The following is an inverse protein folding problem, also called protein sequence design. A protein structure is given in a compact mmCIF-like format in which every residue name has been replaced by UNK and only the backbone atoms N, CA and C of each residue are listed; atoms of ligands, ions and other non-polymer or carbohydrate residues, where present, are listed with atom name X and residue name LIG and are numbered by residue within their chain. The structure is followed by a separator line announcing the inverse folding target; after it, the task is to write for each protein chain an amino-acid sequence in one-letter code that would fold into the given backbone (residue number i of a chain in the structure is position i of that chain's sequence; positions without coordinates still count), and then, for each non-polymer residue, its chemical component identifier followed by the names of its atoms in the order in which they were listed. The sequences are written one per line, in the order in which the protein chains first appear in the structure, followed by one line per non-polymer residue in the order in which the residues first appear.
data_IF_606378923088
#
_entry.id   IF_606378923088
#
_cell.length_a   1.000
_cell.length_b   1.000
_cell.length_c   1.000
_cell.angle_alpha   90.00
_cell.angle_beta   90.00
_cell.angle_gamma   90.00
#
_symmetry.space_group_name_H-M   'P 1'
#
loop_
_entity.id
_entity.type
_entity.pdbx_description
1 polymer ?
#
# COMPACT_ATOMS: atom_id res chain seq x y z
N UNK A 1 8.96 -8.33 2.44
CA UNK A 1 8.88 -6.87 3.02
C UNK A 1 7.20 -6.59 3.43
N UNK A 2 6.68 -5.62 4.41
CA UNK A 2 5.27 -5.75 4.97
C UNK A 2 5.05 -4.13 4.50
N UNK A 3 4.06 -4.10 4.00
CA UNK A 3 3.50 -2.24 3.25
C UNK A 3 1.85 -2.31 3.84
N UNK A 4 1.87 -1.10 4.37
CA UNK A 4 0.51 -0.48 4.37
C UNK A 4 0.61 0.80 3.41
N UNK A 5 -0.41 0.55 2.57
CA UNK A 5 -0.41 1.69 1.17
C UNK A 5 -1.55 2.91 1.26
N UNK A 6 -1.57 3.54 1.51
CA UNK A 6 -2.66 4.47 1.02
C UNK A 6 -3.03 4.52 -0.55
N UNK A 7 -4.56 4.46 -0.37
CA UNK A 7 -4.80 4.39 -2.13
C UNK A 7 -4.40 5.64 -3.01
N UNK A 8 -4.25 6.86 -2.31
CA UNK A 8 -4.03 8.25 -3.02
C UNK A 8 -2.64 7.55 -3.71
N UNK A 9 -2.17 7.02 -3.29
CA UNK A 9 0.07 6.83 -3.77
C UNK A 9 -0.27 6.05 -4.70
N UNK A 10 -1.80 5.45 -5.29
CA UNK A 10 -2.05 4.24 -6.55
C UNK A 10 -2.66 4.69 -7.32
N UNK A 11 -3.16 6.05 -7.29
CA UNK A 11 -4.03 6.43 -8.33
C UNK A 11 -3.62 7.16 -9.37
N UNK A 12 -3.67 6.73 -10.31
CA UNK A 12 -2.72 8.17 -11.35
C UNK A 12 -3.65 9.03 -11.99
N UNK A 13 -4.76 9.06 -11.84
CA UNK A 13 -5.28 10.23 -11.66
C UNK A 13 -4.97 11.89 -11.13
N UNK A 14 -4.89 12.81 -12.20
CA UNK A 14 -4.30 14.10 -11.78
C UNK A 14 -3.07 14.18 -10.71
N UNK A 15 -1.93 13.25 -11.35
CA UNK A 15 -0.78 13.23 -11.19
C UNK A 15 -0.23 13.46 -12.39
N UNK A 16 1.02 14.21 -11.91
CA UNK A 16 2.12 14.95 -13.42
C UNK A 16 2.31 13.70 -13.84
N UNK A 17 2.81 13.44 -15.28
CA UNK A 17 2.73 12.33 -16.61
C UNK A 17 3.94 11.62 -15.99
N UNK A 18 5.01 11.89 -15.14
CA UNK A 18 6.23 11.55 -15.04
C UNK A 18 6.00 10.43 -13.49
N UNK A 19 4.95 10.41 -12.66
CA UNK A 19 4.40 9.78 -11.76
C UNK A 19 3.36 9.20 -12.09
N UNK A 20 2.46 9.67 -13.13
CA UNK A 20 1.66 8.15 -13.78
C UNK A 20 2.20 7.49 -13.63
N UNK A 21 3.38 7.31 -15.21
CA UNK A 21 3.90 6.12 -15.71
C UNK A 21 4.63 5.91 -14.51
N UNK A 22 5.05 5.90 -13.60
CA UNK A 22 6.07 5.60 -12.83
C UNK A 22 4.62 4.33 -11.71
N UNK A 23 3.81 5.26 -11.53
CA UNK A 23 2.75 4.35 -10.64
C UNK A 23 1.91 3.08 -11.56
N UNK A 24 1.68 3.36 -12.79
CA UNK A 24 1.44 1.89 -13.68
C UNK A 24 2.50 1.23 -13.61
N UNK A 25 3.82 1.23 -14.23
CA UNK A 25 4.57 0.60 -14.17
C UNK A 25 4.68 -0.20 -12.83
N UNK A 26 4.94 0.43 -11.37
CA UNK A 26 4.90 0.15 -10.40
C UNK A 26 3.75 -1.14 -9.65
N UNK A 27 2.55 -0.69 -10.26
CA UNK A 27 1.08 -1.49 -10.06
C UNK A 27 1.13 -2.78 -10.82
N UNK A 28 1.75 -2.56 -12.36
CA UNK A 28 1.65 -4.11 -12.89
C UNK A 28 3.22 -5.14 -12.38
N UNK A 29 4.21 -4.87 -11.51
CA UNK A 29 4.55 -5.63 -10.90
C UNK A 29 4.22 -5.96 -9.41
N UNK A 30 3.47 -5.40 -9.03
CA UNK A 30 3.26 -5.47 -7.60
C UNK A 30 2.89 -6.67 -6.94
N UNK A 31 1.68 -8.04 -7.91
CA UNK A 31 1.87 -8.99 -8.05
C UNK A 31 2.43 -10.21 -7.62
N UNK A 32 3.48 -9.40 -8.08
CA UNK A 32 4.97 -10.43 -8.31
C UNK A 32 5.96 -10.38 -7.55
N UNK A 33 5.81 -8.88 -6.30
CA UNK A 33 6.97 -9.04 -5.43
C UNK A 33 6.09 -10.14 -4.14
N UNK A 34 6.95 -10.17 -3.52
CA UNK A 34 6.90 -10.86 -2.27
C UNK A 34 6.85 -10.06 -0.94
N UNK A 35 5.62 -9.06 -1.16
CA UNK A 35 4.63 -8.14 -0.10
C UNK A 35 3.87 -8.79 0.69
N UNK A 36 3.39 -8.10 1.58
CA UNK A 36 2.38 -8.38 2.28
C UNK A 36 1.73 -7.03 2.83
N UNK A 37 0.89 -6.93 2.16
CA UNK A 37 -0.16 -5.37 2.62
C UNK A 37 -1.20 -5.74 4.05
N UNK A 38 -0.60 -4.91 4.50
CA UNK A 38 -1.78 -5.14 6.05
C UNK A 38 -2.77 -3.84 5.91
N UNK A 39 -3.77 -4.74 6.54
CA UNK A 39 -5.12 -3.63 6.24
C UNK A 39 -5.97 -3.81 7.09
N UNK A 40 -6.58 -2.79 7.90
CA UNK A 40 -8.05 -3.01 8.31
C UNK A 40 -9.11 -2.90 8.13
N UNK A 41 -10.36 -3.01 8.47
CA UNK A 41 -11.78 -2.99 7.76
C UNK A 41 -12.17 -1.72 7.11
N UNK A 42 -11.73 -0.88 7.80
CA UNK A 42 -12.21 0.55 7.09
C UNK A 42 -10.92 0.69 5.80
N UNK A 43 -9.60 0.21 5.80
CA UNK A 43 -8.99 0.36 4.58
C UNK A 43 -9.63 -0.51 3.98
N UNK A 44 -9.91 -1.66 3.86
CA UNK A 44 -10.74 -2.65 2.85
C UNK A 44 -12.04 -1.68 2.17
N UNK A 45 -12.55 -1.02 2.97
CA UNK A 45 -13.90 -0.42 2.20
C UNK A 45 -13.27 0.66 1.40
N UNK A 46 -12.24 1.49 1.75
CA UNK A 46 -11.76 2.43 0.48
C UNK A 46 -11.37 1.30 -0.25
N UNK A 47 -10.65 0.66 -0.32
CA UNK A 47 -9.82 -0.46 -1.55
C UNK A 47 -10.82 -1.00 -2.49
N UNK A 48 -12.08 -0.99 -2.13
CA UNK A 48 -13.09 -1.85 -2.35
C UNK A 48 -13.90 -0.49 -3.76
N UNK A 49 -14.27 0.48 -2.67
CA UNK A 49 -14.70 1.93 -3.39
C UNK A 49 -13.86 2.36 -4.35
N UNK A 50 -12.35 2.38 -4.38
CA UNK A 50 -11.49 2.78 -4.93
C UNK A 50 -10.85 1.97 -5.79
N UNK A 51 -11.33 0.91 -6.17
CA UNK A 51 -10.79 -0.24 -7.01
C UNK A 51 -10.87 -0.36 -8.07
N UNK A 52 -11.68 0.57 -9.12
CA UNK A 52 -11.74 0.69 -10.60
C UNK A 52 -10.79 1.73 -10.90
N UNK A 53 -9.88 2.74 -9.78
CA UNK A 53 -8.68 3.70 -10.41
C UNK A 53 -7.74 3.23 -10.43
N UNK A 54 -7.48 2.10 -9.82
CA UNK A 54 -6.33 1.18 -9.91
C UNK A 54 -5.62 1.00 -11.05
N UNK A 55 -4.61 0.82 -12.02
CA UNK A 55 -4.24 0.94 -13.22
C UNK A 55 -3.98 -1.07 -13.65
N UNK A 56 -4.27 -0.88 -14.78
CA UNK A 56 -3.90 -2.49 -15.54
C UNK A 56 -4.89 -3.51 -15.21
N UNK A 57 -4.26 -5.08 -14.71
CA UNK A 57 -4.60 -5.91 -14.35
C UNK A 57 -4.95 -5.98 -13.08
N UNK A 58 -4.65 -4.98 -11.87
CA UNK A 58 -4.43 -5.01 -10.43
C UNK A 58 -5.97 -5.30 -10.25
N UNK A 59 -7.09 -4.49 -9.96
CA UNK A 59 -8.43 -4.24 -9.96
C UNK A 59 -8.79 -5.95 -9.82
N UNK A 60 -8.87 -6.46 -10.94
CA UNK A 60 -9.04 -7.93 -10.75
C UNK A 60 -8.80 -8.72 -10.08
N UNK A 61 -7.14 -8.82 -10.12
CA UNK A 61 -6.43 -9.63 -8.93
C UNK A 61 -7.11 -9.15 -7.69
N UNK A 62 -7.27 -7.79 -7.19
CA UNK A 62 -7.41 -7.15 -5.66
C UNK A 62 -8.58 -7.56 -5.63
N UNK A 63 -9.61 -7.92 -6.40
CA UNK A 63 -10.85 -7.81 -6.22
C UNK A 63 -11.62 -9.11 -5.04
N UNK A 64 -10.61 -10.41 -5.51
CA UNK A 64 -11.12 -11.47 -4.83
C UNK A 64 -10.67 -11.70 -3.35
N UNK A 65 -9.31 -11.25 -3.43
CA UNK A 65 -8.46 -11.32 -2.25
C UNK A 65 -9.30 -10.18 -1.08
N UNK A 66 -9.64 -9.33 -1.64
CA UNK A 66 -10.75 -7.88 -0.93
C UNK A 66 -11.68 -8.63 -0.14
N UNK A 67 -12.38 -9.48 -1.38
CA UNK A 67 -13.90 -10.29 -1.06
C UNK A 67 -13.69 -11.30 -0.01
N UNK A 68 -12.57 -11.94 0.00
CA UNK A 68 -12.52 -13.08 0.97
C UNK A 68 -11.85 -11.98 2.31
N UNK A 69 -11.64 -11.16 2.20
CA UNK A 69 -10.55 -10.70 3.61
C UNK A 69 -11.59 -9.48 4.43
N UNK A 70 -12.42 -9.38 3.53
CA UNK A 70 -14.05 -9.32 4.07
C UNK A 70 -14.36 -9.92 4.70
N UNK A 71 -15.11 -11.03 4.70
CA UNK A 71 -15.10 -12.61 5.32
C UNK A 71 -15.01 -12.92 6.07
N UNK A 72 -13.87 -12.80 6.92
CA UNK A 72 -12.53 -12.72 7.37
C UNK A 72 -12.36 -12.02 8.69
N UNK A 73 -12.86 -11.98 10.02
CA UNK A 73 -12.81 -10.97 11.13
C UNK A 73 -11.23 -10.61 11.23
N UNK A 74 -10.37 -11.37 11.02
CA UNK A 74 -8.93 -11.60 10.91
C UNK A 74 -8.05 -12.40 10.53
N UNK A 75 -7.39 -12.58 9.87
CA UNK A 75 -6.79 -13.39 9.02
C UNK A 75 -5.28 -13.32 8.69
N UNK A 76 -4.40 -14.40 8.75
CA UNK A 76 -2.84 -14.38 9.35
C UNK A 76 -2.06 -13.94 7.91
N UNK A 77 -2.65 -14.70 6.59
CA UNK A 77 -2.27 -14.07 5.01
C UNK A 77 -3.01 -14.68 4.08
N UNK A 78 -3.77 -13.61 3.64
CA UNK A 78 -4.56 -14.22 2.24
C UNK A 78 -3.52 -13.93 0.26
N UNK A 79 -3.23 -15.19 0.25
CA UNK A 79 -2.62 -14.94 -0.91
C UNK A 79 -2.93 -14.77 -1.66
N UNK A 80 -2.70 -13.62 -2.90
CA UNK A 80 -2.87 -13.83 -4.59
C UNK A 80 -2.54 -14.76 -5.27
N UNK A 81 -3.87 -15.15 -6.06
CA UNK A 81 -3.50 -16.91 -6.40
C UNK A 81 -2.48 -16.87 -7.86
N UNK A 82 -1.41 -17.23 -7.47
CA UNK A 82 -0.41 -17.81 -8.65
C UNK A 82 0.69 -16.31 -8.19
N UNK A 83 0.68 -16.04 -7.23
CA UNK A 83 1.23 -14.29 -7.06
C UNK A 83 1.94 -14.49 -5.60
N UNK A 84 3.04 -13.89 -5.82
CA UNK A 84 4.03 -13.99 -4.39
C UNK A 84 3.06 -12.71 -3.59
N UNK A 85 2.32 -11.76 -3.64
CA UNK A 85 1.78 -11.25 -3.03
C UNK A 85 1.03 -11.41 -2.31
N UNK A 86 0.17 -10.57 -0.83
CA UNK A 86 -0.49 -11.33 0.12
C UNK A 86 -1.29 -9.57 0.75
N UNK A 87 -2.37 -10.47 1.60
CA UNK A 87 -2.97 -9.43 2.59
C UNK A 87 -3.49 -9.82 3.63
N UNK A 88 -2.62 -8.90 4.76
CA UNK A 88 -3.20 -9.28 6.11
C UNK A 88 -4.12 -8.47 6.53
N UNK A 89 -5.12 -8.64 6.83
CA UNK A 89 -6.40 -7.85 7.68
C UNK A 89 -6.40 -8.02 8.95
N UNK A 90 -5.84 -6.70 9.95
CA UNK A 90 -5.42 -7.09 11.13
C UNK A 90 -6.54 -5.62 11.56
N UNK A 91 -7.24 -6.39 12.43
CA UNK A 91 -8.25 -4.88 13.53
C UNK A 91 -7.43 -4.12 14.61
N UNK A 92 -7.11 -2.86 14.30
CA UNK A 92 -6.15 -2.08 15.45
C UNK A 92 -7.36 -1.22 16.43
N UNK A 93 -7.07 -2.13 17.59
CA UNK A 93 -7.46 -1.73 18.87
C UNK A 93 -6.58 -0.19 19.35
N UNK A 94 -6.81 0.92 18.76
CA UNK A 94 -5.65 2.02 18.87
C UNK A 94 -6.62 3.18 19.44
N UNK A 95 -6.99 3.96 19.93
CA UNK A 95 -7.60 5.33 20.11
C UNK A 95 -6.30 6.17 20.06
N UNK A 96 -6.78 6.80 18.50
CA UNK A 96 -5.62 7.75 18.29
C UNK A 96 -5.67 8.92 19.38
N UNK A 97 -4.69 9.61 20.34
CA UNK A 97 -4.89 11.36 20.79
C UNK A 97 -4.84 12.17 19.73
N UNK A 98 -6.19 12.43 19.17
CA UNK A 98 -5.58 13.40 18.01
C UNK A 98 -5.52 14.58 18.51
N UNK A 99 -5.65 15.45 19.63
CA UNK A 99 -4.82 16.54 20.08
C UNK A 99 -2.88 16.57 20.12
N UNK A 100 -2.50 14.92 20.11
CA UNK A 100 -1.25 15.10 20.02
C UNK A 100 -0.73 14.63 18.63
N UNK A 101 -1.65 14.29 17.68
CA UNK A 101 -1.72 14.39 15.99
C UNK A 101 -1.53 15.28 15.74
N UNK A 102 -2.41 16.43 15.93
CA UNK A 102 -2.60 17.92 15.63
C UNK A 102 -1.33 18.44 15.96
N UNK A 103 -0.76 18.40 17.37
CA UNK A 103 0.41 19.02 17.79
C UNK A 103 1.38 18.40 16.98
N UNK A 104 1.74 17.29 16.49
CA UNK A 104 3.14 16.61 15.62
C UNK A 104 2.96 17.36 14.31
N UNK A 105 1.99 17.22 13.60
CA UNK A 105 1.52 17.97 12.38
C UNK A 105 1.48 18.69 11.63
N UNK A 106 1.61 20.26 13.31
CA UNK A 106 1.87 21.12 13.32
C UNK A 106 0.97 22.18 12.03
N UNK A 107 1.55 22.87 10.84
CA UNK A 107 1.11 23.61 10.13
C UNK A 107 0.28 22.35 8.67
N UNK A 108 0.46 21.32 8.69
CA UNK A 108 0.27 20.31 7.60
C UNK A 108 -1.21 19.70 8.31
N UNK A 109 -2.20 20.19 7.34
CA UNK A 109 -3.51 19.86 7.94
C UNK A 109 -3.83 18.52 7.75
N UNK A 110 -3.93 18.11 8.93
CA UNK A 110 -4.38 16.43 9.17
C UNK A 110 -5.38 16.33 8.47
N UNK A 111 -5.59 14.90 7.64
CA UNK A 111 -6.64 14.70 7.00
C UNK A 111 -7.37 13.55 7.47
N UNK A 112 -8.43 13.23 8.11
CA UNK A 112 -9.02 12.26 8.78
C UNK A 112 -9.63 10.93 8.25
N UNK A 113 -9.49 11.11 6.96
CA UNK A 113 -9.22 10.07 6.12
C UNK A 113 -7.90 9.20 6.37
N UNK A 114 -7.44 9.78 7.02
CA UNK A 114 -6.10 8.97 6.83
C UNK A 114 -5.62 8.25 8.30
N UNK A 115 -6.43 8.49 9.23
CA UNK A 115 -6.42 8.08 10.10
C UNK A 115 -6.42 6.53 10.34
N UNK A 116 -7.12 5.44 9.47
CA UNK A 116 -6.82 4.38 9.17
C UNK A 116 -5.59 3.72 8.79
N UNK A 117 -4.97 4.65 8.09
CA UNK A 117 -3.36 4.12 7.28
C UNK A 117 -2.39 4.24 8.96
N UNK A 118 -2.64 5.47 9.69
CA UNK A 118 -1.94 5.72 10.80
C UNK A 118 -1.81 4.90 11.86
N UNK A 119 -3.55 4.53 11.88
CA UNK A 119 -4.01 3.86 13.41
C UNK A 119 -3.15 2.54 13.16
N UNK A 120 -3.46 1.82 11.79
CA UNK A 120 -2.90 0.67 11.66
C UNK A 120 -0.97 0.72 11.88
N UNK A 121 -0.41 1.58 11.26
CA UNK A 121 1.00 1.71 11.37
C UNK A 121 1.30 2.09 12.66
N UNK A 122 1.23 2.35 13.58
CA UNK A 122 1.32 2.75 15.14
C UNK A 122 0.70 0.87 15.48
N UNK A 123 -0.07 0.69 15.18
CA UNK A 123 -0.04 -0.65 15.88
C UNK A 123 0.52 -1.40 15.28
N UNK A 124 1.08 -1.73 14.11
CA UNK A 124 2.48 -2.88 13.75
C UNK A 124 3.61 -2.12 14.28
N UNK A 125 3.64 -1.08 15.16
CA UNK A 125 4.25 -0.57 15.53
C UNK A 125 6.07 -1.29 15.88
N UNK A 126 7.11 -0.43 15.70
CA UNK A 126 8.29 -1.03 16.15
C UNK A 126 9.09 -1.72 15.29
N UNK A 127 8.60 -2.68 14.55
CA UNK A 127 9.03 -3.69 13.74
C UNK A 127 9.64 -2.90 12.27
N UNK A 128 10.77 -3.00 12.08
CA UNK A 128 11.98 -2.27 10.94
C UNK A 128 11.75 -2.44 9.45
N UNK A 129 10.68 -3.46 9.69
CA UNK A 129 10.03 -3.70 8.16
C UNK A 129 8.95 -3.90 7.43
N UNK A 130 8.40 -2.48 8.26
CA UNK A 130 6.85 -2.44 7.85
C UNK A 130 6.96 -0.61 7.79
N UNK A 131 6.54 -0.76 5.77
CA UNK A 131 6.25 0.84 5.64
C UNK A 131 5.29 1.48 5.23
N UNK A 132 5.22 2.61 5.55
CA UNK A 132 3.78 3.53 5.06
C UNK A 132 4.02 3.91 4.16
N UNK A 133 3.02 3.80 2.86
CA UNK A 133 3.48 4.11 1.72
C UNK A 133 2.11 5.28 1.50
N UNK A 134 2.18 6.34 1.62
CA UNK A 134 1.60 7.69 1.56
C UNK A 134 1.59 8.53 0.20
N UNK A 135 2.82 8.37 -0.41
CA UNK A 135 2.93 9.41 -1.67
C UNK A 135 3.69 8.12 -2.76
N UNK A 136 3.95 8.53 -4.09
CA UNK A 136 4.26 7.98 -5.27
C UNK A 136 5.64 7.62 -4.88
N UNK A 137 6.32 8.80 -4.63
CA UNK A 137 7.51 8.51 -3.97
C UNK A 137 8.04 7.26 -2.95
N UNK A 138 7.44 7.55 -1.83
CA UNK A 138 7.34 6.19 -1.45
C UNK A 138 7.50 4.49 -1.86
N UNK A 139 6.29 4.46 -3.03
CA UNK A 139 5.82 3.43 -3.86
C UNK A 139 7.05 3.59 -4.68
N UNK A 140 7.82 4.35 -5.25
CA UNK A 140 9.07 3.89 -5.89
C UNK A 140 10.53 3.94 -4.70
N UNK A 141 10.49 4.25 -3.58
CA UNK A 141 11.61 3.35 -2.97
C UNK A 141 11.11 2.08 -2.59
N UNK A 142 9.99 1.57 -2.25
CA UNK A 142 9.52 0.58 -1.97
C UNK A 142 9.73 -0.85 -2.66
N UNK A 143 9.41 -0.12 -4.27
CA UNK A 143 9.59 -1.18 -5.30
C UNK A 143 11.38 -1.41 -5.64
N UNK A 144 12.10 -0.64 -5.18
CA UNK A 144 13.43 -0.56 -5.48
C UNK A 144 14.20 -1.21 -4.72
N UNK A 145 13.40 -1.56 -2.69
CA UNK A 145 14.04 -1.86 -1.91
C UNK A 145 13.63 -3.64 -2.06
N UNK A 146 12.62 -3.77 -2.54
CA UNK A 146 12.08 -4.86 -2.52
C UNK A 146 12.41 -5.69 -3.74
N UNK A 147 13.21 -5.07 -4.85
CA UNK A 147 13.97 -5.67 -6.20
C UNK A 147 14.80 -5.82 -5.64
N UNK A 148 15.71 -4.90 -4.65
CA UNK A 148 17.03 -5.54 -3.93
C UNK A 148 17.39 -6.74 -3.33
N UNK A 149 16.06 -6.63 -2.07
CA UNK A 149 15.74 -7.78 -1.33
C UNK A 149 15.58 -9.18 -1.84
N UNK A 150 14.93 -9.02 -2.73
CA UNK A 150 14.70 -10.45 -3.67
C UNK A 150 15.33 -10.63 -4.51
N UNK A 151 16.37 -10.09 -5.04
CA UNK A 151 17.07 -10.97 -6.09
C UNK A 151 17.08 -10.31 -7.38
N UNK A 152 15.55 -10.05 -7.89
CA UNK A 152 15.03 -10.32 -9.10
C UNK A 152 15.72 -9.44 -10.63
N UNK A 153 16.93 -10.02 -10.42
CA UNK A 153 17.88 -10.26 -11.67
C UNK A 153 17.16 -10.76 -13.02
N UNK A 154 17.38 -9.50 -14.07
CA UNK A 154 16.64 -9.91 -15.43
C UNK A 154 15.67 -9.06 -15.93
N UNK A 155 14.87 -8.56 -14.98
CA UNK A 155 13.37 -7.78 -15.33
C UNK A 155 13.56 -5.82 -15.24
N UNK A 156 14.45 -5.53 -15.12
CA UNK A 156 14.98 -4.37 -14.86
C UNK A 156 15.85 -3.33 -15.45
N UNK A 157 15.44 -3.01 -15.92
CA UNK A 157 16.03 -1.76 -16.99
C UNK A 157 15.27 -0.53 -17.25
N UNK A 158 14.54 -0.14 -16.56
CA UNK A 158 13.72 1.34 -16.21
C UNK A 158 13.08 1.44 -14.95
N UNK A 159 13.15 1.52 -13.82
CA UNK A 159 12.79 2.00 -12.72
C UNK A 159 13.80 2.92 -12.12
N UNK A 160 15.17 2.76 -12.30
CA UNK A 160 15.90 3.80 -12.12
C UNK A 160 15.84 5.27 -12.96
N UNK A 161 15.23 5.03 -14.21
CA UNK A 161 15.02 6.23 -15.18
C UNK A 161 13.66 7.26 -15.09
N UNK A 162 12.93 6.39 -13.98
CA UNK A 162 11.24 6.85 -13.63
C UNK A 162 12.18 8.01 -12.26
N UNK A 163 12.62 7.89 -11.48
CA UNK A 163 12.66 8.65 -10.05
C UNK A 163 13.83 9.55 -10.23
N UNK A 164 14.80 10.16 -11.37
CA UNK A 164 16.04 10.89 -11.38
C UNK A 164 15.24 12.30 -11.87
#
# INVERSE_FOLDING_TARGET
MKIIFDTSAFIPENKPEREREAIIALTKRLPDLDITIYVSREILKEYRSKLKLFPGRFPYLFKNVILKAYRYKTCKSLPFHNHKLKIHRIEPKINLDMKKIEKRCGKRKYHTEDEKFLKLFIYLGQRGDIYLITLSEDLACMAREAIRLYELKGQLYKIEDLIN
#
